data_IF_335197327993
#
_entry.id   IF_335197327993
#
_cell.length_a   1.000
_cell.length_b   1.000
_cell.length_c   1.000
_cell.angle_alpha   90.00
_cell.angle_beta   90.00
_cell.angle_gamma   90.00
#
_symmetry.space_group_name_H-M   'P 1'
#
loop_
_entity.id
_entity.type
_entity.pdbx_description
1 polymer ?
#
# COMPACT_ATOMS: atom_id res chain seq x y z
N UNK A 1 26.31 38.03 -9.52
CA UNK A 1 24.53 37.51 -9.63
C UNK A 1 24.73 35.83 -9.68
N UNK A 2 24.40 35.28 -8.81
CA UNK A 2 25.00 33.64 -8.82
C UNK A 2 23.61 32.88 -9.98
N UNK A 3 24.19 32.24 -10.70
CA UNK A 3 22.88 31.47 -11.93
C UNK A 3 22.62 30.33 -11.25
N UNK A 4 21.36 30.50 -10.71
CA UNK A 4 21.11 29.50 -9.77
C UNK A 4 20.03 27.91 -10.80
N UNK A 5 21.09 27.16 -11.11
CA UNK A 5 20.85 25.83 -11.96
C UNK A 5 19.53 24.83 -11.16
N UNK A 6 18.12 25.52 -11.39
CA UNK A 6 17.41 24.19 -10.87
C UNK A 6 17.99 23.02 -11.48
N UNK A 7 18.45 21.92 -10.27
CA UNK A 7 18.10 20.52 -10.58
C UNK A 7 16.79 19.90 -11.08
N UNK A 8 16.74 19.36 -12.35
CA UNK A 8 15.48 18.70 -12.94
C UNK A 8 14.66 18.14 -11.81
N UNK A 9 13.27 18.06 -11.30
CA UNK A 9 12.88 17.46 -10.29
C UNK A 9 12.97 16.04 -11.08
N UNK A 10 12.27 15.06 -10.41
CA UNK A 10 12.39 13.59 -10.45
C UNK A 10 10.99 13.67 -11.93
N UNK A 11 11.54 12.81 -12.49
CA UNK A 11 10.46 12.25 -14.14
C UNK A 11 9.28 11.97 -13.62
N UNK A 12 8.07 12.55 -13.78
CA UNK A 12 6.77 12.27 -14.24
C UNK A 12 6.22 11.04 -13.69
N UNK A 13 6.64 10.10 -12.97
CA UNK A 13 5.63 8.85 -12.92
C UNK A 13 4.37 8.66 -14.26
N UNK A 14 5.16 7.57 -15.80
CA UNK A 14 4.33 7.07 -16.59
C UNK A 14 2.61 7.66 -16.14
N UNK A 15 2.25 7.88 -17.46
CA UNK A 15 0.48 7.79 -16.68
C UNK A 15 0.13 5.91 -17.07
N UNK A 16 -0.69 5.32 -16.33
CA UNK A 16 -1.03 4.06 -16.52
C UNK A 16 -1.40 3.81 -18.04
N UNK A 17 -1.50 3.20 -18.39
CA UNK A 17 -2.66 2.51 -19.48
C UNK A 17 -3.58 2.21 -18.99
N UNK A 18 -4.68 2.17 -19.85
CA UNK A 18 -5.84 1.89 -19.05
C UNK A 18 -6.10 0.57 -18.56
N UNK A 19 -5.17 -0.23 -19.36
CA UNK A 19 -5.04 -2.21 -18.20
C UNK A 19 -4.24 -1.67 -16.73
N UNK A 20 -3.15 -0.96 -16.83
CA UNK A 20 -2.81 -0.83 -15.54
C UNK A 20 -3.66 0.24 -14.80
N UNK A 21 -4.16 0.54 -15.23
CA UNK A 21 -5.03 1.89 -14.28
C UNK A 21 -6.45 0.72 -14.19
N UNK A 22 -7.48 -0.63 -14.75
CA UNK A 22 -8.31 -1.15 -14.04
C UNK A 22 -7.45 -2.26 -12.66
N UNK A 23 -6.20 -2.53 -13.49
CA UNK A 23 -5.57 -3.35 -12.34
C UNK A 23 -4.97 -2.90 -11.20
N UNK A 24 -4.67 -1.65 -11.40
CA UNK A 24 -4.89 -0.81 -10.06
C UNK A 24 -5.97 -0.99 -9.25
N UNK A 25 -7.17 -0.13 -9.62
CA UNK A 25 -8.61 -0.19 -8.90
C UNK A 25 -9.04 -1.70 -8.37
N UNK A 26 -8.58 -2.86 -9.12
CA UNK A 26 -9.41 -4.01 -8.51
C UNK A 26 -7.68 -4.31 -7.44
N UNK A 27 -6.95 -4.52 -7.50
CA UNK A 27 -6.20 -4.33 -6.16
C UNK A 27 -6.67 -3.22 -4.97
N UNK A 28 -6.78 -2.24 -5.37
CA UNK A 28 -7.69 -1.64 -4.35
C UNK A 28 -8.56 -2.21 -3.51
N UNK A 29 -9.70 -1.90 -4.13
CA UNK A 29 -10.79 -3.22 -3.94
C UNK A 29 -10.62 -4.25 -3.17
N UNK A 30 -9.09 -5.13 -3.44
CA UNK A 30 -9.29 -6.42 -2.88
C UNK A 30 -8.93 -6.15 -1.58
N UNK A 31 -7.74 -5.27 -0.91
CA UNK A 31 -7.73 -4.91 -0.43
C UNK A 31 -8.36 -4.04 0.63
N UNK A 32 -9.43 -3.17 0.26
CA UNK A 32 -10.42 -2.85 0.96
C UNK A 32 -11.50 -3.10 1.42
N UNK A 33 -11.46 -4.99 0.93
CA UNK A 33 -12.22 -6.20 0.97
C UNK A 33 -11.68 -6.76 2.17
N UNK A 34 -10.57 -6.61 2.32
CA UNK A 34 -9.66 -7.84 3.46
C UNK A 34 -9.19 -9.27 2.20
N UNK A 35 -9.51 -9.22 0.90
CA UNK A 35 -9.25 -10.12 0.00
C UNK A 35 -7.96 -10.36 -0.28
N UNK A 36 -6.91 -10.59 0.72
CA UNK A 36 -5.85 -10.92 0.34
C UNK A 36 -5.55 -11.71 -0.21
N UNK A 37 -5.85 -13.19 -0.66
CA UNK A 37 -5.90 -13.63 -1.65
C UNK A 37 -5.97 -13.56 -3.08
N UNK A 38 -6.55 -12.80 -3.61
CA UNK A 38 -7.34 -11.69 -4.82
C UNK A 38 -5.93 -10.57 -4.76
N UNK A 39 -6.11 -9.93 -4.14
CA UNK A 39 -4.78 -8.68 -3.99
C UNK A 39 -3.50 -9.91 -4.82
N UNK A 40 -2.96 -10.60 -3.82
CA UNK A 40 -1.61 -11.18 -4.20
C UNK A 40 -1.60 -11.91 -5.73
N UNK A 41 -2.95 -12.83 -5.86
CA UNK A 41 -2.93 -13.26 -7.49
C UNK A 41 -3.08 -12.30 -8.45
N UNK A 42 -3.90 -11.29 -8.16
CA UNK A 42 -3.53 -10.21 -8.91
C UNK A 42 -2.25 -9.55 -8.99
N UNK A 43 -1.47 -9.37 -8.22
CA UNK A 43 -0.17 -8.58 -8.41
C UNK A 43 0.78 -9.83 -9.21
N UNK A 44 0.62 -11.10 -8.62
CA UNK A 44 1.51 -11.94 -9.55
C UNK A 44 1.41 -12.44 -10.97
N UNK A 45 -0.07 -12.13 -11.34
CA UNK A 45 -0.59 -12.37 -12.79
C UNK A 45 -0.28 -10.85 -13.64
N UNK A 46 0.18 -9.92 -13.21
CA UNK A 46 0.08 -8.00 -14.02
C UNK A 46 1.23 -8.64 -14.42
N UNK A 47 1.32 -8.28 -15.44
CA UNK A 47 2.58 -8.11 -16.83
C UNK A 47 3.15 -6.86 -16.43
N UNK A 48 2.30 -5.87 -15.45
CA UNK A 48 2.91 -4.59 -14.97
C UNK A 48 2.98 -3.88 -13.40
N UNK A 49 3.18 -4.87 -12.70
CA UNK A 49 3.11 -5.75 -11.23
C UNK A 49 3.96 -3.99 -10.40
N UNK A 50 4.71 -3.06 -10.91
CA UNK A 50 5.65 -2.06 -10.57
C UNK A 50 4.61 -0.99 -10.71
N UNK A 51 4.16 -1.02 -12.15
CA UNK A 51 3.15 0.21 -12.65
C UNK A 51 1.84 0.12 -11.82
N UNK A 52 1.00 -1.15 -11.41
CA UNK A 52 0.18 -1.18 -10.63
C UNK A 52 0.79 -0.73 -9.20
N UNK A 53 1.37 -1.15 -8.46
CA UNK A 53 1.51 -0.48 -7.40
C UNK A 53 1.81 0.65 -7.00
N UNK A 54 2.61 1.44 -8.03
CA UNK A 54 2.65 3.10 -8.49
C UNK A 54 1.40 3.50 -8.01
N UNK A 55 0.60 2.87 -8.76
CA UNK A 55 -0.73 3.42 -9.24
C UNK A 55 -1.14 3.26 -8.04
N UNK A 56 -1.46 2.09 -6.95
CA UNK A 56 -2.19 1.71 -5.64
C UNK A 56 -1.66 2.61 -4.66
N UNK A 57 -0.03 3.01 -4.57
CA UNK A 57 0.53 3.93 -3.47
C UNK A 57 0.32 5.47 -3.95
N UNK A 58 -0.11 5.62 -5.19
CA UNK A 58 -0.54 7.52 -5.96
C UNK A 58 -2.17 7.17 -5.35
N UNK A 59 -3.15 6.38 -5.36
CA UNK A 59 -4.17 5.92 -4.83
C UNK A 59 -4.59 6.67 -3.32
N UNK A 60 -3.69 6.06 -2.15
CA UNK A 60 -3.41 5.73 -1.35
C UNK A 60 -3.08 7.43 -0.76
N UNK A 61 -2.12 7.82 -1.14
CA UNK A 61 -1.61 9.02 -1.11
C UNK A 61 -3.17 9.92 -1.22
N UNK A 62 -3.82 9.89 -2.36
CA UNK A 62 -4.23 10.99 -2.57
C UNK A 62 -5.41 10.76 -1.17
N UNK A 63 -6.20 9.54 -0.92
CA UNK A 63 -7.59 8.96 -0.14
C UNK A 63 -6.34 9.64 1.29
N UNK A 64 -5.48 9.10 1.50
CA UNK A 64 -4.85 9.78 2.67
C UNK A 64 -4.65 11.33 2.78
N UNK A 65 -4.47 11.97 2.44
CA UNK A 65 -4.19 13.52 2.06
C UNK A 65 -5.90 14.34 1.86
N UNK A 66 -6.99 13.54 1.82
CA UNK A 66 -8.11 13.88 1.55
C UNK A 66 -8.64 13.66 2.99
N UNK A 67 -8.43 12.83 4.04
CA UNK A 67 -8.51 12.93 5.38
C UNK A 67 -8.90 14.29 6.30
N UNK A 68 -10.00 13.98 6.97
CA UNK A 68 -10.14 15.62 8.12
C UNK A 68 -9.07 15.24 9.60
N UNK A 69 -9.56 16.23 10.37
CA UNK A 69 -8.57 16.03 11.44
C UNK A 69 -8.72 14.69 12.44
N UNK A 70 -9.92 14.12 11.94
CA UNK A 70 -10.19 12.93 12.86
C UNK A 70 -9.86 11.81 12.21
N UNK A 71 -10.00 11.41 11.16
CA UNK A 71 -9.13 10.55 10.26
C UNK A 71 -7.90 10.38 10.26
N UNK A 72 -7.32 11.38 10.35
CA UNK A 72 -5.82 11.57 10.88
C UNK A 72 -5.59 11.17 12.20
N UNK A 73 -6.48 11.62 13.11
CA UNK A 73 -5.90 11.04 14.61
C UNK A 73 -6.45 9.68 14.58
N UNK A 74 -7.05 9.03 13.74
CA UNK A 74 -7.23 7.38 13.70
C UNK A 74 -6.10 6.57 13.19
N UNK A 75 -5.60 7.29 11.97
CA UNK A 75 -4.80 6.69 11.03
C UNK A 75 -3.37 6.80 12.03
N UNK A 76 -3.04 7.96 12.80
CA UNK A 76 -1.91 8.21 14.03
C UNK A 76 -2.05 6.83 15.35
N UNK A 77 -3.14 6.52 15.40
CA UNK A 77 -3.53 5.77 16.90
C UNK A 77 -2.92 4.15 15.95
N UNK A 78 -3.76 3.92 14.72
CA UNK A 78 -3.70 3.13 13.78
C UNK A 78 -2.27 2.20 13.73
N UNK A 79 -1.09 3.32 13.06
CA UNK A 79 0.71 3.02 13.15
C UNK A 79 1.08 2.96 14.36
N UNK A 80 0.64 3.83 15.57
CA UNK A 80 1.34 3.27 16.81
C UNK A 80 0.73 2.26 17.45
N UNK A 81 -0.11 1.66 17.27
CA UNK A 81 -0.51 0.15 17.69
C UNK A 81 0.36 -0.65 16.56
N UNK A 82 0.26 -0.36 15.56
CA UNK A 82 1.03 -1.55 14.88
C UNK A 82 2.79 -1.21 14.90
N UNK A 83 3.21 -0.51 15.38
CA UNK A 83 4.71 -0.54 15.85
C UNK A 83 4.42 -1.08 16.62
N UNK A 84 4.32 -1.30 17.93
CA UNK A 84 3.84 -2.14 19.04
C UNK A 84 3.18 -3.19 18.92
N UNK A 85 2.87 -3.57 18.42
CA UNK A 85 1.96 -4.92 17.96
C UNK A 85 3.59 -6.13 17.03
N UNK A 86 4.49 -5.28 15.88
CA UNK A 86 5.48 -5.44 15.64
C UNK A 86 4.66 -5.74 14.03
N UNK A 87 5.95 -6.59 13.20
CA UNK A 87 5.49 -6.80 11.87
C UNK A 87 4.42 -8.01 12.03
N UNK A 88 3.18 -8.06 11.12
CA UNK A 88 2.16 -9.16 10.98
C UNK A 88 3.33 -10.20 10.65
N UNK A 89 2.53 -11.76 11.58
CA UNK A 89 3.27 -12.76 11.20
C UNK A 89 3.24 -12.76 9.65
N UNK A 90 4.33 -13.70 9.27
CA UNK A 90 3.93 -14.09 7.75
C UNK A 90 2.98 -15.19 7.78
N UNK A 91 2.12 -14.33 6.75
CA UNK A 91 1.32 -15.27 6.02
C UNK A 91 1.49 -16.90 6.20
N UNK A 92 0.95 -17.75 6.77
CA UNK A 92 0.80 -19.29 7.17
C UNK A 92 1.49 -19.47 7.97
N UNK A 93 1.63 -18.59 9.15
CA UNK A 93 3.04 -19.15 9.88
C UNK A 93 1.80 -19.61 11.06
N UNK A 94 2.01 -20.63 11.80
CA UNK A 94 1.03 -21.20 12.49
C UNK A 94 1.70 -20.61 13.92
N UNK A 95 0.05 -19.90 14.52
CA UNK A 95 0.57 -19.33 16.09
C UNK A 95 1.41 -20.02 17.08
N UNK A 96 2.29 -19.40 17.76
CA UNK A 96 3.20 -20.52 18.41
C UNK A 96 2.22 -20.59 20.13
N UNK A 97 1.89 -22.12 19.98
CA UNK A 97 1.59 -22.57 21.00
C UNK A 97 2.18 -22.86 22.28
N UNK A 98 2.17 -22.81 23.39
CA UNK A 98 2.84 -23.29 23.99
C UNK A 98 2.69 -24.22 24.94
N UNK A 99 4.19 -25.82 25.32
CA UNK A 99 3.77 -27.11 25.43
C UNK A 99 2.48 -26.83 26.72
N UNK A 100 1.63 -27.53 26.57
CA UNK A 100 0.33 -27.80 27.45
C UNK A 100 1.25 -28.96 28.16
N UNK A 101 1.88 -28.85 29.45
CA UNK A 101 2.25 -29.56 30.24
C UNK A 101 1.23 -30.42 30.66
N UNK A 102 1.45 -31.80 31.16
CA UNK A 102 0.75 -32.90 30.84
C UNK A 102 1.37 -34.04 31.83
#
# INVERSE_FOLDING_TARGET
MPTGISEPGPDPMPRPDDGTWLETVALFEAIREGNQPAAHRLLSSSAKQAAVLGGLFSMLGVFLRGEDASGRAKLDRFIEASHRAGPPPAFGARPFLPPTDS
#
